data_IF_662148715150
#
_entry.id   IF_662148715150
#
_cell.length_a   1.000
_cell.length_b   1.000
_cell.length_c   1.000
_cell.angle_alpha   90.00
_cell.angle_beta   90.00
_cell.angle_gamma   90.00
#
_symmetry.space_group_name_H-M   'P 1'
#
loop_
_entity.id
_entity.type
_entity.pdbx_description
1 polymer ?
#
# COMPACT_ATOMS: atom_id res chain seq x y z
N UNK A 1 4.04 -13.56 50.60
CA UNK A 1 3.43 -14.18 49.65
C UNK A 1 3.50 -13.79 48.63
N UNK A 2 4.79 -14.21 47.95
CA UNK A 2 4.77 -13.63 46.37
C UNK A 2 4.05 -13.87 45.20
N UNK A 3 3.15 -13.14 44.78
CA UNK A 3 2.31 -13.48 43.70
C UNK A 3 3.12 -14.16 42.78
N UNK A 4 2.62 -14.93 41.29
CA UNK A 4 2.67 -14.98 40.35
C UNK A 4 3.26 -14.75 39.67
N UNK A 5 4.91 -15.20 39.82
CA UNK A 5 5.88 -14.67 37.89
C UNK A 5 5.08 -14.18 36.85
N UNK A 6 4.74 -13.32 36.19
CA UNK A 6 3.92 -13.15 34.88
C UNK A 6 4.63 -13.78 33.53
N UNK A 7 6.57 -13.56 34.24
CA UNK A 7 7.27 -14.65 33.46
C UNK A 7 7.35 -16.02 32.92
N UNK A 8 6.28 -16.15 33.97
CA UNK A 8 6.60 -18.03 33.98
C UNK A 8 5.39 -18.25 33.34
N UNK A 9 3.68 -17.61 33.18
CA UNK A 9 2.98 -17.79 32.84
C UNK A 9 2.92 -17.64 31.01
N UNK A 10 3.86 -16.77 31.10
CA UNK A 10 4.05 -16.20 29.45
C UNK A 10 5.05 -17.87 29.01
N UNK A 11 5.98 -18.44 29.45
CA UNK A 11 6.12 -19.54 29.42
C UNK A 11 5.57 -20.57 29.32
N UNK A 12 5.29 -20.52 29.79
CA UNK A 12 3.90 -21.70 30.18
C UNK A 12 2.54 -21.53 28.87
N UNK A 13 2.07 -20.48 28.62
CA UNK A 13 1.28 -20.75 27.07
C UNK A 13 2.05 -20.94 26.17
N UNK A 14 3.57 -20.12 25.92
CA UNK A 14 4.45 -20.44 24.37
C UNK A 14 4.14 -21.73 24.66
N UNK A 15 5.10 -22.46 25.57
CA UNK A 15 4.99 -24.19 25.50
C UNK A 15 3.73 -25.09 24.69
N UNK A 16 2.51 -24.68 25.46
CA UNK A 16 1.24 -25.15 25.18
C UNK A 16 0.67 -24.96 23.97
N UNK A 17 1.19 -23.54 23.52
CA UNK A 17 0.63 -23.03 22.06
C UNK A 17 1.93 -23.95 21.26
N UNK A 18 3.44 -23.96 21.25
CA UNK A 18 3.76 -25.11 20.25
C UNK A 18 3.43 -26.37 20.52
N UNK A 19 3.08 -26.89 21.56
CA UNK A 19 2.84 -28.19 21.77
C UNK A 19 1.03 -28.42 20.90
N UNK A 20 0.49 -27.57 21.32
CA UNK A 20 -1.03 -27.46 20.47
C UNK A 20 -0.98 -27.34 18.66
N UNK A 21 -0.09 -26.76 18.41
CA UNK A 21 0.28 -26.43 16.72
C UNK A 21 1.45 -27.94 16.24
N UNK A 22 2.70 -28.11 17.07
CA UNK A 22 2.97 -29.61 16.68
C UNK A 22 1.36 -30.71 16.48
N UNK A 23 0.75 -30.65 16.94
CA UNK A 23 -0.71 -31.57 17.42
C UNK A 23 -1.83 -31.73 15.80
N UNK A 24 -1.49 -30.29 15.93
CA UNK A 24 -2.22 -30.15 15.04
C UNK A 24 -2.02 -30.09 13.66
N UNK A 25 -0.45 -30.38 13.84
CA UNK A 25 0.44 -30.29 12.18
C UNK A 25 -0.84 -31.36 11.26
N UNK A 26 -1.22 -32.59 11.56
CA UNK A 26 -1.50 -33.42 10.75
C UNK A 26 -3.05 -33.76 10.48
N UNK A 27 -3.42 -32.86 10.93
CA UNK A 27 -5.38 -32.55 11.27
C UNK A 27 -5.84 -31.84 10.02
N UNK A 28 -7.13 -32.32 9.59
CA UNK A 28 -7.83 -31.48 8.73
C UNK A 28 -8.97 -30.40 8.92
N UNK A 29 -9.16 -29.44 8.29
CA UNK A 29 -9.96 -28.49 8.68
C UNK A 29 -11.37 -28.55 9.52
N UNK A 30 -12.16 -29.99 9.48
CA UNK A 30 -12.67 -30.19 10.12
C UNK A 30 -12.46 -30.67 11.47
N UNK A 31 -11.23 -31.53 11.20
CA UNK A 31 -10.47 -31.96 12.74
C UNK A 31 -9.85 -30.94 13.60
N UNK A 32 -9.82 -29.81 12.75
CA UNK A 32 -9.08 -28.90 13.95
C UNK A 32 -10.39 -27.75 14.47
N UNK A 33 -11.58 -27.92 13.33
CA UNK A 33 -12.68 -27.10 14.52
C UNK A 33 -12.98 -28.03 15.40
N UNK A 34 -13.53 -28.80 15.48
CA UNK A 34 -13.56 -29.76 16.64
C UNK A 34 -12.87 -29.73 18.07
N UNK A 35 -11.58 -29.91 17.31
CA UNK A 35 -10.66 -29.23 18.56
C UNK A 35 -10.69 -28.27 19.00
N UNK A 36 -10.82 -27.14 18.23
CA UNK A 36 -11.58 -25.95 18.90
C UNK A 36 -12.23 -26.07 20.14
N UNK A 37 -13.95 -26.61 19.25
CA UNK A 37 -14.56 -26.80 20.20
C UNK A 37 -14.53 -27.30 21.66
N UNK A 38 -13.57 -28.59 21.37
CA UNK A 38 -13.47 -29.13 22.57
C UNK A 38 -12.43 -28.21 23.67
N UNK A 39 -12.06 -27.66 23.20
CA UNK A 39 -10.54 -26.55 23.94
C UNK A 39 -11.07 -25.50 24.44
N UNK A 40 -12.00 -24.85 23.86
CA UNK A 40 -12.65 -23.65 24.35
C UNK A 40 -13.67 -23.98 25.58
N UNK A 41 -14.17 -25.07 25.53
CA UNK A 41 -15.31 -25.94 26.77
C UNK A 41 -14.46 -26.72 27.97
N UNK A 42 -12.74 -27.05 27.77
CA UNK A 42 -12.51 -27.42 28.30
C UNK A 42 -11.55 -26.69 29.39
N UNK A 43 -11.77 -26.93 30.59
CA UNK A 43 -11.61 -26.19 31.68
C UNK A 43 -10.24 -25.97 31.86
N UNK A 44 -8.96 -27.29 31.18
CA UNK A 44 -8.24 -26.60 31.64
C UNK A 44 -7.22 -25.81 30.57
N UNK A 45 -7.89 -26.20 29.55
CA UNK A 45 -7.55 -25.12 28.85
C UNK A 45 -7.40 -23.59 28.95
N UNK A 46 -8.63 -23.34 29.90
CA UNK A 46 -8.70 -21.64 30.79
C UNK A 46 -7.65 -21.39 32.01
N UNK A 47 -7.34 -22.79 32.13
CA UNK A 47 -5.81 -22.32 33.38
C UNK A 47 -4.73 -21.46 33.12
N UNK A 48 -4.28 -21.80 31.66
CA UNK A 48 -2.99 -21.31 30.76
C UNK A 48 -3.45 -20.11 29.70
N UNK A 49 -4.60 -19.89 29.21
CA UNK A 49 -5.41 -19.19 28.07
C UNK A 49 -6.69 -18.66 28.03
N UNK A 50 -6.85 -17.45 27.84
CA UNK A 50 -8.41 -16.75 28.14
C UNK A 50 -9.06 -17.28 27.02
N UNK A 51 -9.95 -17.14 26.29
CA UNK A 51 -10.76 -17.52 25.00
C UNK A 51 -9.89 -16.17 23.81
N UNK A 52 -9.64 -15.83 24.52
CA UNK A 52 -9.01 -14.37 23.40
C UNK A 52 -8.13 -14.88 22.68
N UNK A 53 -6.79 -15.68 23.24
CA UNK A 53 -5.89 -15.67 23.23
C UNK A 53 -6.22 -17.45 22.13
N UNK A 54 -6.62 -18.12 22.76
CA UNK A 54 -7.15 -19.61 21.91
C UNK A 54 -7.74 -19.37 20.71
N UNK A 55 -8.56 -18.19 20.95
CA UNK A 55 -9.52 -17.74 19.44
C UNK A 55 -7.79 -17.50 18.19
N UNK A 56 -7.24 -16.64 18.92
CA UNK A 56 -5.91 -16.27 18.00
C UNK A 56 -4.92 -17.63 17.64
N UNK A 57 -4.93 -18.25 18.65
CA UNK A 57 -3.91 -19.48 18.16
C UNK A 57 -4.69 -20.53 17.39
N UNK A 58 -6.04 -20.66 17.41
CA UNK A 58 -7.16 -21.57 16.36
C UNK A 58 -7.17 -20.83 15.19
N UNK A 59 -7.37 -19.50 14.82
CA UNK A 59 -7.30 -18.62 13.55
C UNK A 59 -6.00 -18.96 13.12
N UNK A 60 -4.86 -18.65 13.87
CA UNK A 60 -3.77 -19.16 12.73
C UNK A 60 -3.22 -20.20 12.53
N UNK A 61 -3.67 -21.44 13.60
CA UNK A 61 -3.23 -23.22 13.32
C UNK A 61 -4.72 -22.93 11.93
N UNK A 62 -5.93 -22.52 11.70
CA UNK A 62 -6.53 -22.76 10.72
C UNK A 62 -6.05 -21.94 9.24
N UNK A 63 -5.57 -21.15 8.95
CA UNK A 63 -4.82 -20.41 8.39
C UNK A 63 -3.86 -20.93 7.41
N UNK A 64 -2.96 -21.86 8.85
CA UNK A 64 -1.96 -22.49 8.44
C UNK A 64 -2.46 -23.92 7.45
N UNK A 65 -3.57 -24.71 8.09
CA UNK A 65 -4.41 -25.79 7.57
C UNK A 65 -5.23 -24.88 6.11
N UNK A 66 -5.73 -24.23 5.52
CA UNK A 66 -6.06 -23.38 4.48
C UNK A 66 -4.82 -23.53 3.54
N UNK A 67 -4.28 -22.49 3.95
CA UNK A 67 -3.31 -23.14 2.74
C UNK A 67 -2.51 -24.30 2.11
N UNK A 68 -2.39 -24.88 3.33
CA UNK A 68 -2.48 -26.72 2.77
C UNK A 68 -3.72 -26.92 2.16
N UNK A 69 -4.72 -26.49 2.07
CA UNK A 69 -5.94 -27.04 1.53
C UNK A 69 -6.12 -26.16 0.19
N UNK A 70 -5.20 -25.15 0.13
CA UNK A 70 -5.15 -24.65 -0.96
C UNK A 70 -6.09 -23.55 -1.35
N UNK A 71 -5.50 -22.69 -2.04
CA UNK A 71 -6.54 -21.53 -2.33
C UNK A 71 -8.10 -21.80 -3.41
N UNK A 72 -7.70 -22.52 -4.08
CA UNK A 72 -8.41 -22.67 -5.26
C UNK A 72 -9.89 -23.71 -5.05
N UNK A 73 -9.39 -24.65 -3.80
CA UNK A 73 -10.19 -25.05 -3.28
C UNK A 73 -10.93 -24.54 -2.15
N UNK A 74 -10.23 -23.46 -2.15
CA UNK A 74 -11.21 -22.78 -0.31
C UNK A 74 -12.10 -21.75 -1.11
N UNK A 75 -11.85 -21.29 -2.43
CA UNK A 75 -12.36 -21.01 -3.45
C UNK A 75 -14.35 -21.26 -3.47
N UNK A 76 -14.12 -22.75 -4.22
CA UNK A 76 -14.45 -23.17 -4.44
C UNK A 76 -15.73 -23.65 -3.12
N UNK A 77 -14.81 -24.06 -1.80
CA UNK A 77 -15.49 -24.06 -0.57
C UNK A 77 -16.74 -23.52 0.05
N UNK A 78 -15.95 -21.68 -0.48
CA UNK A 78 -16.89 -20.40 -0.20
C UNK A 78 -17.85 -20.68 -0.74
N UNK A 79 -18.15 -20.47 -2.00
CA UNK A 79 -19.40 -20.78 -2.93
C UNK A 79 -20.15 -21.61 -2.72
N UNK A 80 -19.75 -22.95 -2.05
CA UNK A 80 -20.69 -24.10 -1.33
C UNK A 80 -20.91 -23.52 0.19
N UNK A 81 -20.47 -22.37 0.48
CA UNK A 81 -20.72 -21.70 2.31
C UNK A 81 -19.72 -22.75 3.27
N UNK A 82 -18.80 -23.11 2.90
CA UNK A 82 -17.94 -24.16 3.61
C UNK A 82 -18.29 -25.52 4.01
N UNK A 83 -19.95 -25.93 3.69
CA UNK A 83 -20.45 -27.39 4.14
C UNK A 83 -19.51 -28.27 3.93
N UNK A 84 -18.49 -28.84 3.31
CA UNK A 84 -17.63 -29.67 3.17
C UNK A 84 -16.51 -29.86 4.29
N UNK A 85 -16.49 -28.33 5.10
CA UNK A 85 -15.20 -28.06 5.94
C UNK A 85 -16.07 -27.66 7.14
N UNK A 86 -17.05 -28.37 7.42
CA UNK A 86 -17.83 -27.83 8.67
C UNK A 86 -17.65 -29.33 9.37
N UNK A 87 -17.40 -29.27 10.87
CA UNK A 87 -17.79 -30.57 11.77
C UNK A 87 -19.37 -30.93 11.43
N UNK A 88 -19.66 -32.06 11.76
CA UNK A 88 -21.21 -32.48 12.64
C UNK A 88 -21.07 -32.06 13.48
N UNK A 89 -22.49 -31.88 14.44
CA UNK A 89 -22.59 -31.43 16.01
C UNK A 89 -22.31 -29.71 16.02
N UNK A 90 -23.22 -29.49 16.78
CA UNK A 90 -23.31 -28.03 17.87
C UNK A 90 -22.52 -27.16 17.28
N UNK A 91 -22.43 -25.81 16.98
CA UNK A 91 -21.10 -25.23 16.84
C UNK A 91 -20.81 -24.99 15.35
N UNK A 92 -21.93 -25.21 14.60
CA UNK A 92 -21.80 -25.17 13.19
C UNK A 92 -21.63 -23.27 12.69
N UNK A 93 -22.73 -22.73 13.53
CA UNK A 93 -22.55 -21.05 13.25
C UNK A 93 -21.55 -20.47 13.55
N UNK A 94 -20.70 -20.87 14.15
CA UNK A 94 -19.76 -20.05 15.24
C UNK A 94 -18.09 -20.72 13.94
N UNK A 95 -18.50 -22.10 13.67
CA UNK A 95 -17.30 -22.54 13.06
C UNK A 95 -17.24 -21.69 11.26
N UNK A 96 -18.97 -21.40 10.87
CA UNK A 96 -18.96 -21.06 9.67
C UNK A 96 -18.14 -19.29 9.79
N UNK A 97 -18.43 -19.10 10.74
CA UNK A 97 -17.66 -17.69 10.83
C UNK A 97 -16.65 -17.25 11.13
N UNK A 98 -16.04 -18.25 11.94
CA UNK A 98 -14.68 -18.46 11.51
C UNK A 98 -13.52 -18.33 10.01
N UNK A 99 -14.39 -19.60 9.34
CA UNK A 99 -14.17 -19.93 8.24
C UNK A 99 -13.91 -18.73 7.26
N UNK A 100 -15.18 -18.40 7.39
CA UNK A 100 -15.76 -16.95 6.59
C UNK A 100 -14.92 -15.60 6.79
N UNK A 101 -14.46 -15.59 8.08
CA UNK A 101 -13.30 -14.45 8.44
C UNK A 101 -12.08 -14.86 7.91
N UNK A 102 -11.52 -15.84 8.28
CA UNK A 102 -10.20 -15.86 7.25
C UNK A 102 -10.47 -16.03 5.95
N UNK A 103 -11.10 -16.64 5.41
CA UNK A 103 -11.74 -16.42 3.59
C UNK A 103 -11.71 -15.04 3.24
N UNK A 104 -12.21 -14.43 3.94
CA UNK A 104 -12.57 -12.56 3.72
C UNK A 104 -11.11 -12.21 3.78
N UNK A 105 -10.02 -12.94 4.63
CA UNK A 105 -8.62 -12.40 5.14
C UNK A 105 -7.51 -13.02 3.91
N UNK A 106 -7.58 -13.84 3.45
CA UNK A 106 -7.29 -14.60 2.35
C UNK A 106 -7.59 -14.27 1.23
N UNK A 107 -8.86 -14.47 0.72
CA UNK A 107 -9.48 -14.50 -0.73
C UNK A 107 -10.39 -12.53 -1.02
N UNK A 108 -10.21 -11.79 0.04
CA UNK A 108 -11.06 -11.01 -0.07
C UNK A 108 -12.68 -11.17 -0.01
N UNK A 109 -13.16 -9.77 -0.08
CA UNK A 109 -14.97 -9.83 -0.22
C UNK A 109 -15.48 -10.62 -1.91
N UNK A 110 -16.63 -11.74 -1.12
CA UNK A 110 -17.19 -12.18 -2.16
C UNK A 110 -17.16 -11.37 -3.97
N UNK A 111 -16.73 -11.43 -4.86
CA UNK A 111 -16.54 -11.22 -5.96
C UNK A 111 -18.38 -11.43 -6.13
N UNK A 112 -19.44 -10.42 -5.62
CA UNK A 112 -20.68 -10.28 -6.62
C UNK A 112 -20.71 -10.38 -7.52
N UNK A 113 -21.82 -11.36 -8.00
CA UNK A 113 -21.97 -11.06 -9.89
C UNK A 113 -22.95 -9.87 -9.99
N UNK A 114 -22.53 -8.90 -10.96
CA UNK A 114 -23.78 -7.90 -11.40
C UNK A 114 -24.91 -8.49 -10.87
N UNK A 115 -25.65 -9.83 -11.33
CA UNK A 115 -27.11 -9.66 -11.09
C UNK A 115 -27.33 -9.67 -9.49
N UNK A 116 -26.54 -10.32 -8.47
CA UNK A 116 -26.80 -10.42 -7.32
C UNK A 116 -26.43 -8.75 -6.64
N UNK A 117 -25.45 -7.96 -7.45
CA UNK A 117 -25.46 -6.62 -6.74
C UNK A 117 -26.69 -5.85 -6.97
N UNK A 118 -27.04 -5.78 -8.52
CA UNK A 118 -28.32 -5.13 -8.74
C UNK A 118 -29.75 -6.03 -8.14
N UNK A 119 -29.91 -6.92 -7.94
CA UNK A 119 -31.05 -7.61 -6.81
C UNK A 119 -30.88 -7.10 -5.59
N UNK A 120 -29.75 -7.61 -4.63
CA UNK A 120 -29.58 -6.64 -3.50
C UNK A 120 -30.05 -5.25 -3.41
N UNK A 121 -29.32 -4.62 -4.42
CA UNK A 121 -29.26 -3.34 -4.14
C UNK A 121 -31.01 -2.63 -4.69
N UNK A 122 -31.76 -3.39 -5.68
CA UNK A 122 -33.26 -3.21 -5.85
C UNK A 122 -34.52 -3.93 -4.82
N UNK A 123 -33.46 -4.83 -3.65
CA UNK A 123 -34.59 -4.76 -2.51
C UNK A 123 -33.98 -4.28 -1.79
N UNK A 124 -33.14 -3.40 -1.44
CA UNK A 124 -33.11 -2.23 -0.71
C UNK A 124 -33.32 -0.75 -1.17
N UNK A 125 -33.77 -1.03 -2.10
CA UNK A 125 -34.85 0.12 -2.96
C UNK A 125 -35.94 0.17 -2.88
N UNK A 126 -36.40 -0.88 -2.77
CA UNK A 126 -37.81 -1.48 -2.62
C UNK A 126 -38.51 -1.40 -0.82
N UNK A 127 -37.70 -1.64 -0.05
CA UNK A 127 -37.65 -1.62 1.25
C UNK A 127 -37.57 -0.16 1.65
N UNK A 128 -36.73 1.11 0.86
CA UNK A 128 -36.65 2.53 1.04
C UNK A 128 -38.19 2.95 0.59
N UNK A 129 -38.95 2.81 0.02
CA UNK A 129 -40.34 3.37 -0.25
C UNK A 129 -39.69 4.53 -1.53
N UNK A 130 -40.67 3.61 -2.84
CA UNK A 130 -40.48 5.23 -3.76
C UNK A 130 -40.78 6.58 -3.81
N UNK A 131 -39.91 7.29 -3.93
CA UNK A 131 -39.85 8.44 -4.68
C UNK A 131 -40.34 8.88 -5.80
N UNK A 132 -41.26 8.88 -6.12
CA UNK A 132 -41.46 9.34 -7.88
C UNK A 132 -40.77 10.00 -9.01
N UNK A 133 -40.35 9.24 -9.69
CA UNK A 133 -39.53 10.10 -10.22
C UNK A 133 -40.07 11.21 -11.52
N UNK A 134 -39.94 12.36 -11.45
CA UNK A 134 -40.48 13.42 -11.77
C UNK A 134 -40.00 13.39 -13.68
N UNK A 135 -41.47 13.73 -14.64
CA UNK A 135 -41.78 13.44 -15.89
C UNK A 135 -40.47 13.72 -17.16
N UNK A 136 -40.31 12.58 -17.50
CA UNK A 136 -38.92 13.33 -18.66
C UNK A 136 -39.77 14.01 -20.14
N UNK A 137 -39.56 15.54 -20.10
CA UNK A 137 -39.37 16.01 -21.87
C UNK A 137 -38.92 15.42 -22.92
N UNK A 138 -39.81 14.26 -23.81
CA UNK A 138 -39.30 13.75 -24.42
C UNK A 138 -38.21 15.10 -25.59
N UNK A 139 -37.12 14.69 -26.28
CA UNK A 139 -36.28 15.33 -27.57
C UNK A 139 -35.83 14.16 -28.25
N UNK A 140 -36.18 14.17 -29.80
CA UNK A 140 -35.90 13.58 -30.79
C UNK A 140 -34.70 13.13 -31.03
N UNK A 141 -34.40 12.01 -30.27
CA UNK A 141 -33.06 11.24 -31.30
C UNK A 141 -32.79 11.07 -32.60
N UNK A 142 -32.03 11.42 -33.68
CA UNK A 142 -31.93 11.03 -35.03
C UNK A 142 -30.53 9.70 -34.63
N UNK A 143 -30.83 9.37 -36.21
CA UNK A 143 -30.62 7.60 -36.05
C UNK A 143 -28.95 7.96 -35.94
N UNK A 144 -28.89 6.89 -35.50
CA UNK A 144 -27.31 5.81 -35.63
C UNK A 144 -26.91 5.33 -36.63
N UNK A 145 -25.47 5.99 -37.31
CA UNK A 145 -24.75 5.24 -37.89
C UNK A 145 -23.46 4.42 -37.46
N UNK A 146 -23.75 3.19 -37.16
CA UNK A 146 -22.31 2.33 -37.31
C UNK A 146 -21.44 2.09 -38.31
N UNK A 147 -20.11 2.63 -37.88
CA UNK A 147 -18.88 1.97 -38.60
C UNK A 147 -18.48 0.53 -38.27
N UNK A 148 -18.01 0.11 -38.93
CA UNK A 148 -18.13 -1.74 -38.72
C UNK A 148 -16.41 -1.63 -38.58
N UNK A 149 -16.34 -3.22 -37.68
CA UNK A 149 -14.94 -3.75 -37.02
C UNK A 149 -14.26 -3.94 -37.89
N UNK A 150 -12.94 -3.43 -37.46
CA UNK A 150 -11.58 -3.31 -38.18
C UNK A 150 -10.28 -3.72 -36.70
N UNK A 151 -10.13 -5.18 -36.54
CA UNK A 151 -9.24 -5.62 -36.48
C UNK A 151 -7.85 -5.54 -35.34
N UNK A 152 -7.87 -7.00 -34.69
CA UNK A 152 -7.19 -7.28 -33.82
C UNK A 152 -6.00 -7.42 -35.04
N UNK A 153 -4.46 -7.72 -34.75
CA UNK A 153 -3.44 -7.68 -35.36
C UNK A 153 -2.66 -7.17 -36.38
N UNK A 154 -2.37 -6.33 -35.64
CA UNK A 154 -1.02 -5.61 -35.79
C UNK A 154 -0.26 -4.76 -35.38
N UNK A 155 0.74 -5.92 -33.97
CA UNK A 155 1.78 -5.08 -33.55
C UNK A 155 2.65 -5.48 -33.32
N UNK A 156 3.35 -5.10 -34.87
CA UNK A 156 5.04 -5.67 -35.60
C UNK A 156 6.00 -4.53 -35.28
N UNK A 157 7.36 -5.00 -34.84
CA UNK A 157 8.62 -4.07 -34.55
C UNK A 157 8.48 -2.67 -35.46
N UNK A 158 8.55 -2.21 -34.34
CA UNK A 158 8.96 -0.76 -34.99
C UNK A 158 9.81 0.11 -34.14
N UNK A 159 10.29 -0.59 -33.73
CA UNK A 159 11.58 -0.27 -32.75
C UNK A 159 12.85 0.00 -33.59
N UNK A 160 13.60 0.98 -34.66
CA UNK A 160 14.69 1.14 -34.63
C UNK A 160 14.85 2.39 -35.75
N UNK A 161 14.35 3.41 -35.58
CA UNK A 161 13.92 4.54 -36.49
C UNK A 161 13.54 5.95 -35.53
N UNK A 162 13.61 5.92 -34.34
CA UNK A 162 13.36 7.54 -33.50
C UNK A 162 14.31 7.56 -32.89
N UNK A 163 15.57 7.04 -33.21
CA UNK A 163 16.96 7.24 -31.96
C UNK A 163 17.63 8.36 -32.09
N UNK A 164 16.79 9.47 -33.43
CA UNK A 164 18.31 10.24 -33.79
C UNK A 164 17.40 11.65 -34.01
N UNK A 165 16.73 12.30 -33.11
CA UNK A 165 16.72 13.84 -33.09
C UNK A 165 16.18 14.46 -31.55
N UNK A 166 16.68 14.62 -30.82
CA UNK A 166 16.23 15.46 -29.62
C UNK A 166 17.75 15.47 -28.70
N UNK A 167 17.77 16.80 -28.50
CA UNK A 167 19.25 17.14 -27.49
C UNK A 167 19.61 16.54 -26.62
N UNK A 168 20.99 16.30 -26.42
CA UNK A 168 21.78 15.56 -25.48
C UNK A 168 21.44 16.75 -24.06
N UNK A 169 20.81 16.20 -22.64
CA UNK A 169 21.10 16.83 -21.44
C UNK A 169 22.52 16.73 -21.29
N UNK A 170 23.35 18.03 -21.08
CA UNK A 170 24.19 18.03 -20.67
C UNK A 170 24.56 19.00 -19.90
N UNK A 171 24.23 19.64 -18.65
CA UNK A 171 24.90 20.53 -17.87
C UNK A 171 24.74 20.18 -16.14
N UNK A 172 25.29 19.87 -15.57
CA UNK A 172 25.28 19.91 -14.20
C UNK A 172 25.52 21.46 -13.93
N UNK A 173 25.00 21.57 -12.32
CA UNK A 173 25.36 22.85 -11.75
C UNK A 173 26.50 22.72 -10.84
N UNK A 174 27.50 23.78 -10.66
CA UNK A 174 28.88 23.15 -9.58
C UNK A 174 28.34 22.76 -8.52
N UNK A 175 28.37 21.73 -7.85
CA UNK A 175 27.71 21.34 -6.13
C UNK A 175 27.70 20.20 -5.71
N UNK A 176 26.64 19.67 -6.58
CA UNK A 176 26.19 18.51 -6.31
C UNK A 176 26.47 17.20 -6.40
N UNK A 177 26.78 15.97 -5.56
CA UNK A 177 27.64 14.98 -5.84
C UNK A 177 26.89 14.43 -7.13
N UNK A 178 27.25 14.13 -8.30
CA UNK A 178 26.41 12.71 -9.01
C UNK A 178 27.01 12.04 -9.08
N UNK A 179 25.99 11.29 -8.46
CA UNK A 179 25.92 10.16 -8.20
C UNK A 179 25.14 9.09 -9.49
N UNK A 180 25.70 8.95 -10.79
CA UNK A 180 25.37 8.83 -11.75
C UNK A 180 26.30 8.02 -12.61
N UNK A 181 27.16 7.64 -12.14
CA UNK A 181 27.94 6.60 -12.98
C UNK A 181 28.05 5.37 -11.84
N UNK A 182 28.47 4.32 -12.55
CA UNK A 182 28.96 2.97 -12.13
C UNK A 182 29.87 3.66 -11.59
N UNK A 183 29.79 3.67 -9.65
CA UNK A 183 31.12 3.79 -9.19
C UNK A 183 31.59 2.29 -8.60
N UNK A 184 32.82 1.90 -8.79
CA UNK A 184 33.03 0.39 -8.52
C UNK A 184 32.61 0.44 -6.97
N UNK A 185 31.81 -0.66 -6.64
CA UNK A 185 31.08 -1.18 -5.39
C UNK A 185 32.17 -1.16 -4.38
N UNK A 186 32.23 -0.03 -3.59
CA UNK A 186 33.17 -0.17 -2.30
C UNK A 186 32.56 -1.31 -1.68
N UNK A 187 33.75 -2.20 -1.44
CA UNK A 187 33.28 -3.46 -0.95
C UNK A 187 32.32 -3.10 0.38
N UNK A 188 31.21 -3.56 0.66
CA UNK A 188 30.88 -3.20 1.69
C UNK A 188 31.24 -4.36 2.81
N UNK A 189 31.79 -3.28 3.98
CA UNK A 189 32.84 -4.46 4.90
C UNK A 189 32.13 -4.71 6.26
N UNK A 190 30.28 -4.58 6.42
CA UNK A 190 29.78 -4.66 7.29
C UNK A 190 28.41 -5.11 6.64
N UNK A 191 27.45 -5.61 7.72
CA UNK A 191 26.11 -5.20 7.18
C UNK A 191 25.22 -4.35 7.97
N UNK A 192 25.61 -3.54 8.70
CA UNK A 192 25.10 -2.30 9.18
C UNK A 192 24.89 -1.21 8.11
N UNK A 193 26.26 -0.93 7.46
CA UNK A 193 26.55 -0.20 6.32
C UNK A 193 25.99 -0.26 5.07
N UNK A 194 25.90 -2.23 5.07
CA UNK A 194 24.92 -2.39 3.47
C UNK A 194 23.50 -2.09 3.59
N UNK A 195 23.00 -2.47 4.81
CA UNK A 195 21.44 -1.90 4.70
C UNK A 195 21.40 -0.55 5.20
N UNK A 196 21.71 -0.07 5.84
CA UNK A 196 21.69 1.77 5.83
C UNK A 196 21.78 1.66 4.61
N UNK A 197 22.40 1.65 3.32
CA UNK A 197 22.99 2.67 2.42
C UNK A 197 21.84 1.69 0.76
N UNK A 198 21.57 0.88 1.27
CA UNK A 198 20.59 -0.12 0.54
C UNK A 198 19.33 0.81 0.57
N UNK A 199 18.67 1.37 1.64
CA UNK A 199 17.15 1.46 2.31
C UNK A 199 17.55 3.13 1.97
N UNK A 200 18.56 3.90 2.01
CA UNK A 200 18.75 5.18 1.75
C UNK A 200 18.90 5.13 0.10
N UNK A 201 19.29 4.20 -0.63
CA UNK A 201 19.07 4.59 -1.89
C UNK A 201 18.31 3.90 -2.92
N UNK A 202 17.25 3.16 -2.27
CA UNK A 202 15.96 2.62 -2.57
C UNK A 202 14.79 3.79 -2.06
N UNK A 203 14.72 4.59 -0.98
CA UNK A 203 14.24 5.28 -0.54
C UNK A 203 14.05 6.58 -1.68
N UNK A 204 16.09 6.99 -2.10
CA UNK A 204 16.03 8.07 -2.97
C UNK A 204 15.30 7.65 -4.39
N UNK A 205 15.36 6.43 -4.83
CA UNK A 205 15.32 6.46 -6.25
C UNK A 205 13.55 6.44 -5.82
N UNK A 206 12.74 6.01 -4.95
CA UNK A 206 11.23 6.30 -5.15
C UNK A 206 11.31 7.48 -4.94
N UNK A 207 11.87 8.62 -4.09
CA UNK A 207 11.32 9.38 -3.92
C UNK A 207 11.48 11.01 -5.52
N UNK A 208 12.38 10.36 -6.07
CA UNK A 208 12.96 11.14 -7.38
C UNK A 208 11.56 11.36 -8.32
N UNK A 209 11.03 9.66 -8.27
CA UNK A 209 9.59 9.65 -8.93
C UNK A 209 8.54 10.96 -8.80
N UNK A 210 8.43 11.20 -7.37
CA UNK A 210 7.60 12.50 -6.91
C UNK A 210 7.97 13.94 -7.45
N UNK A 211 9.36 14.23 -6.94
CA UNK A 211 9.89 15.18 -6.34
C UNK A 211 9.41 16.30 -7.97
N UNK A 212 9.78 17.24 -8.17
CA UNK A 212 8.77 17.71 -9.44
C UNK A 212 10.36 18.83 -9.84
N UNK A 213 10.38 19.48 -11.18
CA UNK A 213 11.73 19.69 -11.79
C UNK A 213 11.44 20.92 -12.17
N UNK A 214 10.23 21.13 -12.08
CA UNK A 214 9.89 22.53 -12.40
C UNK A 214 9.40 23.49 -11.64
N UNK A 215 9.57 24.73 -11.33
CA UNK A 215 9.03 25.76 -10.02
C UNK A 215 7.64 25.85 -9.74
N UNK A 216 7.75 25.99 -8.62
CA UNK A 216 6.77 25.45 -7.71
C UNK A 216 5.22 26.37 -8.35
N UNK A 217 5.72 27.31 -9.01
CA UNK A 217 5.08 28.60 -9.18
C UNK A 217 4.03 29.62 -8.07
N UNK A 218 5.05 29.58 -7.14
CA UNK A 218 4.61 29.81 -5.55
C UNK A 218 3.30 29.29 -5.29
N UNK A 219 3.15 28.17 -5.49
CA UNK A 219 2.34 27.22 -4.30
C UNK A 219 2.97 26.61 -3.52
N UNK A 220 2.70 26.28 -2.69
CA UNK A 220 3.49 25.55 -1.23
C UNK A 220 3.47 23.96 -1.50
N UNK A 221 4.39 23.06 -1.65
CA UNK A 221 4.92 21.97 -2.16
C UNK A 221 4.09 21.21 -1.17
N UNK A 222 3.20 20.08 -1.80
CA UNK A 222 3.13 18.57 -0.13
C UNK A 222 4.80 18.29 -0.41
N UNK A 223 5.05 17.91 0.80
CA UNK A 223 6.21 17.18 0.89
C UNK A 223 6.78 16.10 0.13
N UNK A 224 6.29 15.25 -0.71
CA UNK A 224 6.80 13.98 -1.46
C UNK A 224 6.98 15.07 -2.82
N UNK A 225 6.53 15.83 -3.00
CA UNK A 225 6.75 16.52 -4.13
C UNK A 225 7.94 17.49 -4.12
N UNK A 226 8.49 18.12 -2.88
CA UNK A 226 9.53 18.74 -2.77
C UNK A 226 10.17 18.12 -2.92
N UNK A 227 11.85 18.94 -3.90
CA UNK A 227 13.23 18.43 -3.86
C UNK A 227 14.22 17.61 -2.47
N UNK A 228 13.69 18.69 -1.93
CA UNK A 228 14.44 18.71 -0.17
C UNK A 228 14.06 17.80 0.20
N UNK A 229 12.84 16.84 0.35
CA UNK A 229 12.26 16.35 1.55
C UNK A 229 13.18 15.25 1.41
N UNK A 230 13.98 14.90 0.53
CA UNK A 230 14.90 13.35 0.99
C UNK A 230 15.78 13.23 1.24
N UNK A 231 16.52 14.87 1.60
CA UNK A 231 17.67 15.00 2.43
C UNK A 231 16.82 14.68 4.12
N UNK A 232 15.78 15.07 4.33
CA UNK A 232 15.34 15.40 5.98
C UNK A 232 14.73 14.38 6.24
N UNK A 233 14.11 13.09 4.85
CA UNK A 233 13.84 11.94 5.09
C UNK A 233 15.13 10.88 5.29
N UNK A 234 16.26 11.22 4.77
CA UNK A 234 17.26 9.86 5.15
C UNK A 234 18.07 10.55 6.67
N UNK A 235 17.91 11.94 6.79
CA UNK A 235 18.00 12.02 7.73
C UNK A 235 17.45 11.60 9.29
N UNK A 236 15.86 11.42 8.71
CA UNK A 236 14.99 10.90 9.25
C UNK A 236 15.06 9.13 9.89
N UNK A 237 15.72 8.68 8.41
CA UNK A 237 16.08 7.22 8.77
C UNK A 237 17.11 6.70 9.31
N UNK A 238 18.42 7.54 9.38
CA UNK A 238 19.59 7.35 9.98
C UNK A 238 19.46 7.72 11.63
N UNK A 239 18.95 8.51 12.04
CA UNK A 239 18.84 9.11 13.40
C UNK A 239 17.81 8.09 13.75
N UNK A 240 16.67 7.88 13.40
CA UNK A 240 15.19 7.75 14.34
C UNK A 240 14.91 5.99 14.12
N UNK A 241 14.98 5.46 12.82
CA UNK A 241 14.62 4.21 11.95
C UNK A 241 15.57 3.16 12.25
N UNK A 242 16.48 3.53 11.18
CA UNK A 242 17.69 2.40 11.13
C UNK A 242 17.98 2.14 12.78
N UNK A 243 18.95 2.61 12.78
CA UNK A 243 19.30 2.55 14.49
C UNK A 243 18.91 1.28 15.51
N UNK A 244 17.24 1.56 15.44
CA UNK A 244 16.60 1.28 16.08
C UNK A 244 16.18 -0.25 15.65
N UNK A 245 16.01 -0.41 14.46
CA UNK A 245 15.61 -1.50 13.99
C UNK A 245 16.76 -2.53 13.86
N UNK A 246 18.33 -2.04 13.07
CA UNK A 246 19.44 -3.38 13.29
C UNK A 246 19.78 -3.41 14.86
N UNK A 247 18.76 -2.90 15.94
CA UNK A 247 19.31 -3.15 17.25
C UNK A 247 18.83 -4.08 17.38
N UNK A 248 17.44 -4.65 16.67
CA UNK A 248 16.32 -6.25 17.08
C UNK A 248 17.46 -7.44 16.99
N UNK A 249 16.81 -8.24 17.76
CA UNK A 249 17.50 -9.64 17.72
C UNK A 249 16.91 -10.10 16.10
N UNK A 250 15.51 -9.98 15.86
CA UNK A 250 15.66 -10.28 13.76
C UNK A 250 16.20 -9.96 13.46
N UNK A 251 16.65 -8.33 13.38
CA UNK A 251 17.92 -7.80 12.48
C UNK A 251 18.78 -8.81 12.47
N UNK A 252 19.81 -8.60 13.35
CA UNK A 252 20.99 -9.41 13.67
C UNK A 252 20.97 -10.52 13.02
N UNK A 253 19.89 -11.27 13.30
CA UNK A 253 19.61 -13.03 12.64
C UNK A 253 20.00 -13.11 11.38
N UNK A 254 19.01 -11.87 10.94
CA UNK A 254 18.83 -11.46 9.51
C UNK A 254 20.57 -10.77 8.93
N UNK A 255 21.35 -10.38 9.86
CA UNK A 255 22.54 -10.27 9.76
C UNK A 255 23.70 -11.24 9.39
N UNK A 256 23.44 -12.35 10.30
CA UNK A 256 24.07 -13.70 10.29
C UNK A 256 23.38 -14.76 9.58
N UNK A 257 22.77 -14.72 8.45
CA UNK A 257 22.24 -15.21 7.90
C UNK A 257 22.60 -15.58 6.01
N UNK A 258 22.57 -14.84 5.49
CA UNK A 258 23.73 -14.71 4.57
C UNK A 258 25.36 -14.12 4.43
N UNK A 259 25.99 -14.17 3.52
CA UNK A 259 26.97 -13.65 3.10
C UNK A 259 26.94 -12.36 2.41
N UNK A 260 26.31 -10.83 3.29
CA UNK A 260 25.99 -10.09 2.63
C UNK A 260 27.12 -9.14 1.39
N UNK A 261 28.53 -9.88 1.49
CA UNK A 261 29.36 -9.27 0.73
C UNK A 261 29.14 -9.99 -0.92
N UNK A 262 28.89 -11.17 -0.99
CA UNK A 262 28.32 -12.16 -2.01
C UNK A 262 26.80 -11.07 -2.23
N UNK A 263 25.69 -11.61 -1.60
CA UNK A 263 24.13 -11.12 -2.13
C UNK A 263 23.72 -9.84 -2.11
N UNK A 264 24.91 -8.97 -1.54
CA UNK A 264 24.85 -7.31 -2.11
C UNK A 264 23.64 -6.80 -1.27
N UNK A 265 23.24 -5.60 -1.98
CA UNK A 265 21.97 -5.00 -1.39
C UNK A 265 20.91 -5.56 -2.50
N UNK A 266 20.88 -6.09 -3.72
CA UNK A 266 19.68 -6.67 -4.28
C UNK A 266 18.98 -7.53 -3.60
N UNK A 267 19.74 -8.44 -2.64
CA UNK A 267 19.21 -9.54 -1.96
C UNK A 267 17.95 -8.66 -0.73
N UNK A 268 18.41 -7.59 -0.24
CA UNK A 268 17.75 -7.16 1.00
C UNK A 268 16.56 -6.24 0.08
N UNK A 269 16.57 -5.81 -1.20
CA UNK A 269 15.24 -5.12 -1.84
C UNK A 269 14.84 -6.73 -2.34
N UNK A 270 15.04 -7.88 -2.68
CA UNK A 270 14.25 -8.51 -2.60
C UNK A 270 13.66 -9.33 -1.61
N UNK A 271 14.08 -9.54 -0.57
CA UNK A 271 13.37 -9.22 1.31
C UNK A 271 12.18 -8.71 1.66
N UNK A 272 12.85 -7.03 0.79
CA UNK A 272 11.85 -5.96 1.45
C UNK A 272 10.21 -6.10 0.64
N UNK A 273 10.66 -6.38 -0.73
CA UNK A 273 10.10 -6.69 -1.70
C UNK A 273 8.80 -7.85 -1.78
N UNK A 274 9.31 -9.06 -1.03
CA UNK A 274 8.79 -10.42 -1.12
C UNK A 274 7.51 -10.06 0.22
N UNK A 275 6.94 -11.53 -0.47
CA UNK A 275 5.26 -11.47 0.20
C UNK A 275 5.31 -12.35 1.49
N UNK A 276 6.73 -12.52 1.90
CA UNK A 276 6.89 -13.06 2.97
C UNK A 276 5.85 -12.71 4.42
N UNK A 277 5.56 -13.92 5.05
CA UNK A 277 4.93 -13.17 6.02
C UNK A 277 5.38 -13.32 7.31
N UNK A 278 6.81 -13.80 7.65
CA UNK A 278 7.79 -13.48 8.47
C UNK A 278 8.98 -12.42 7.90
N UNK A 279 8.77 -11.35 7.84
CA UNK A 279 9.29 -10.78 7.10
C UNK A 279 10.16 -9.93 8.06
N UNK A 280 11.34 -9.92 8.43
CA UNK A 280 11.87 -9.07 9.62
C UNK A 280 12.17 -7.41 8.96
N UNK A 281 12.35 -7.29 8.21
CA UNK A 281 12.92 -5.90 7.81
C UNK A 281 11.41 -5.21 7.87
N UNK A 282 10.07 -5.35 7.11
CA UNK A 282 8.69 -4.68 7.02
C UNK A 282 8.58 -5.27 8.71
N UNK A 283 8.11 -5.66 9.23
CA UNK A 283 8.29 -6.00 10.58
C UNK A 283 8.62 -4.94 11.62
N UNK A 284 10.00 -4.98 11.37
CA UNK A 284 10.57 -3.82 12.37
C UNK A 284 10.64 -2.37 11.94
N UNK A 285 10.10 -2.32 10.35
CA UNK A 285 10.36 -1.11 9.95
C UNK A 285 8.53 -0.38 10.39
N UNK A 286 7.75 -1.18 10.17
CA UNK A 286 6.37 -1.02 10.77
C UNK A 286 6.36 -0.45 12.11
N UNK A 287 7.17 -1.55 13.00
CA UNK A 287 7.09 -1.51 14.18
C UNK A 287 7.47 0.08 14.94
N UNK A 288 8.50 0.62 14.34
CA UNK A 288 9.20 2.25 14.45
C UNK A 288 8.15 2.84 14.02
N UNK A 289 8.09 3.06 12.80
CA UNK A 289 6.58 4.07 12.30
C UNK A 289 5.59 4.38 12.65
N UNK A 290 5.21 3.25 13.66
CA UNK A 290 3.70 3.30 14.40
C UNK A 290 3.83 3.70 15.50
N UNK A 291 5.34 3.45 16.31
CA UNK A 291 5.82 4.28 17.26
C UNK A 291 5.45 5.53 17.50
N UNK A 292 5.56 6.23 16.38
CA UNK A 292 5.38 8.15 15.82
C UNK A 292 4.14 8.63 15.82
N UNK A 293 3.17 7.57 16.47
CA UNK A 293 1.86 8.22 16.34
C UNK A 293 1.66 8.57 17.83
N UNK A 294 1.34 9.74 18.04
CA UNK A 294 0.37 10.33 19.10
C UNK A 294 -0.23 9.12 19.91
N UNK A 295 -0.47 8.45 20.69
CA UNK A 295 -1.89 7.21 21.05
C UNK A 295 -3.12 7.81 21.27
N UNK A 296 -3.98 8.17 20.76
CA UNK A 296 -5.10 7.80 21.55
C UNK A 296 -5.29 6.82 22.17
N UNK A 297 -5.00 6.73 23.67
CA UNK A 297 -4.75 5.41 24.71
C UNK A 297 -6.57 5.14 24.79
N UNK A 298 -7.11 3.96 24.42
CA UNK A 298 -8.30 3.50 25.33
C UNK A 298 -8.36 3.92 26.59
N UNK A 299 -9.21 4.47 27.34
CA UNK A 299 -9.03 5.05 28.45
C UNK A 299 -8.50 6.54 29.09
N UNK A 300 -8.18 7.36 28.13
CA UNK A 300 -7.92 8.87 28.45
C UNK A 300 -6.78 9.13 29.58
N UNK A 301 -5.98 8.23 29.40
CA UNK A 301 -4.94 8.32 29.96
C UNK A 301 -3.99 8.98 28.47
N UNK A 302 -3.22 10.22 29.16
CA UNK A 302 -2.16 10.28 27.61
C UNK A 302 -1.19 9.70 28.02
N UNK A 303 -0.48 9.19 26.30
CA UNK A 303 -0.01 8.30 26.40
C UNK A 303 1.80 8.62 26.63
N UNK A 304 2.52 7.94 27.35
CA UNK A 304 4.05 8.84 27.82
C UNK A 304 4.31 9.43 26.77
N UNK A 305 4.80 11.06 27.36
CA UNK A 305 5.39 11.72 26.03
C UNK A 305 6.27 10.51 25.73
N UNK A 306 6.64 10.98 24.04
CA UNK A 306 7.59 10.22 23.77
C UNK A 306 8.77 11.33 23.85
N UNK A 307 9.88 10.69 24.52
CA UNK A 307 11.04 11.35 24.24
C UNK A 307 11.56 12.19 23.17
N UNK A 308 11.79 13.86 23.22
CA UNK A 308 12.16 14.65 22.33
C UNK A 308 13.53 13.76 21.57
N UNK A 309 14.56 13.01 21.43
CA UNK A 309 15.00 12.66 21.06
C UNK A 309 14.70 11.25 20.31
N UNK A 310 13.43 10.81 20.33
CA UNK A 310 12.29 9.62 19.36
C UNK A 310 11.54 10.39 18.43
N UNK A 311 11.62 11.70 18.82
CA UNK A 311 10.55 12.33 17.86
C UNK A 311 10.96 12.90 16.49
N UNK A 312 10.48 12.50 15.33
CA UNK A 312 11.14 13.13 14.09
C UNK A 312 10.43 14.49 13.44
N UNK A 313 9.21 14.22 14.19
CA UNK A 313 8.48 16.02 13.73
C UNK A 313 8.89 16.97 13.90
N UNK A 314 9.83 17.97 14.80
CA UNK A 314 10.43 19.00 15.05
C UNK A 314 11.18 18.83 13.82
N UNK A 315 12.30 17.73 13.44
CA UNK A 315 12.77 18.08 12.16
C UNK A 315 12.16 17.98 10.94
N UNK A 316 11.51 17.06 10.86
CA UNK A 316 10.34 17.58 9.51
C UNK A 316 10.17 18.74 9.15
N UNK A 317 9.41 19.52 10.45
CA UNK A 317 8.66 20.83 10.65
C UNK A 317 9.88 21.72 9.82
N UNK A 318 11.31 21.55 10.65
CA UNK A 318 11.87 23.01 10.82
C UNK A 318 12.64 22.78 9.12
N UNK A 319 13.08 21.49 8.26
CA UNK A 319 13.04 21.03 6.99
C UNK A 319 11.89 21.94 6.64
N UNK A 320 10.64 21.51 6.48
CA UNK A 320 9.80 22.14 5.52
C UNK A 320 9.65 23.45 5.79
N UNK A 321 9.50 23.97 6.78
CA UNK A 321 10.18 25.49 6.95
C UNK A 321 10.48 26.34 6.23
N UNK A 322 12.06 25.79 6.19
CA UNK A 322 13.31 26.69 5.40
C UNK A 322 13.40 26.18 4.40
N UNK A 323 12.54 24.95 3.93
CA UNK A 323 12.83 24.84 2.24
C UNK A 323 10.92 25.30 1.58
N UNK A 324 10.27 25.48 2.35
CA UNK A 324 8.94 25.99 1.90
C UNK A 324 7.57 25.00 1.33
N UNK A 325 8.21 24.14 2.28
CA UNK A 325 6.97 22.83 1.81
C UNK A 325 6.21 22.70 2.76
N UNK A 326 5.17 21.77 2.43
CA UNK A 326 4.13 21.44 3.82
C UNK A 326 4.63 20.23 4.22
N UNK A 327 5.03 20.35 5.33
CA UNK A 327 5.37 19.25 6.16
C UNK A 327 4.76 18.41 6.37
N UNK A 328 4.71 16.87 6.46
CA UNK A 328 4.41 15.37 6.76
C UNK A 328 3.73 15.75 8.30
N UNK A 329 2.71 15.56 8.70
CA UNK A 329 2.47 14.87 9.63
C UNK A 329 1.83 13.67 10.14
N UNK A 330 1.34 13.18 11.28
CA UNK A 330 0.99 11.55 11.71
C UNK A 330 -0.32 11.25 10.79
N UNK A 331 -1.16 11.96 10.16
CA UNK A 331 -2.30 11.34 8.97
C UNK A 331 -1.06 11.04 7.69
N UNK A 332 -0.17 11.21 7.50
CA UNK A 332 1.16 11.19 6.68
C UNK A 332 2.07 9.93 6.93
N UNK A 333 1.74 8.80 8.01
CA UNK A 333 2.50 8.45 8.29
C UNK A 333 2.58 7.01 7.42
N UNK A 334 1.12 7.06 6.73
CA UNK A 334 0.96 5.25 6.08
C UNK A 334 2.09 6.05 5.00
N UNK A 335 2.09 7.11 4.45
CA UNK A 335 2.71 7.46 3.35
C UNK A 335 4.74 7.31 3.21
N UNK A 336 4.82 7.92 4.26
CA UNK A 336 6.11 7.89 4.92
C UNK A 336 6.88 6.46 5.25
N UNK A 337 6.00 5.74 5.72
CA UNK A 337 5.93 4.12 6.15
C UNK A 337 6.27 3.46 4.75
N UNK A 338 5.44 3.46 3.76
CA UNK A 338 5.26 2.94 2.81
C UNK A 338 6.33 3.08 1.19
N UNK A 339 6.91 4.42 1.24
CA UNK A 339 8.16 4.27 0.86
C UNK A 339 9.05 3.66 0.19
N UNK A 340 8.81 2.07 1.24
CA UNK A 340 10.03 1.16 0.86
C UNK A 340 8.86 0.07 0.40
N UNK A 341 8.19 0.12 0.29
CA UNK A 341 7.12 -0.49 -0.35
C UNK A 341 6.66 -0.51 -2.08
N UNK A 342 7.01 1.15 -2.36
CA UNK A 342 6.65 1.34 -3.64
C UNK A 342 7.21 0.84 -4.64
N UNK A 343 6.77 0.02 -5.48
CA UNK A 343 7.69 -0.67 -6.59
C UNK A 343 8.13 0.71 -7.68
N UNK A 344 9.67 1.10 -7.23
CA UNK A 344 10.40 1.98 -7.95
C UNK A 344 10.22 1.68 -9.59
N UNK A 345 10.04 0.81 -10.01
CA UNK A 345 9.94 0.30 -11.74
C UNK A 345 8.43 0.40 -12.29
N UNK A 346 7.72 -0.04 -11.34
CA UNK A 346 6.09 0.43 -11.96
C UNK A 346 5.93 1.35 -11.97
N UNK A 347 6.28 2.65 -10.81
CA UNK A 347 6.26 3.93 -10.95
C UNK A 347 6.72 4.56 -11.76
N UNK A 348 8.36 3.83 -12.52
CA UNK A 348 8.42 4.82 -13.36
C UNK A 348 8.21 4.36 -14.60
N UNK A 349 7.49 3.48 -14.77
CA UNK A 349 7.05 2.92 -16.03
C UNK A 349 5.59 4.12 -15.73
N UNK A 350 5.23 3.86 -15.47
CA UNK A 350 3.94 4.87 -14.91
C UNK A 350 3.73 6.15 -15.21
N UNK A 351 5.12 6.80 -14.69
CA UNK A 351 5.06 8.05 -15.01
C UNK A 351 5.42 8.30 -16.54
N UNK A 352 6.67 7.55 -16.90
CA UNK A 352 6.83 7.52 -18.90
C UNK A 352 5.38 7.65 -19.26
N UNK A 353 4.43 6.58 -19.49
CA UNK A 353 3.52 6.44 -19.99
C UNK A 353 2.60 7.48 -19.91
N UNK A 354 2.18 8.17 -18.64
CA UNK A 354 1.67 9.50 -18.59
C UNK A 354 2.10 10.52 -19.38
N UNK A 355 3.63 11.33 -19.24
CA UNK A 355 4.30 11.20 -20.13
C UNK A 355 3.91 11.43 -21.39
N UNK A 356 4.18 10.29 -22.19
CA UNK A 356 4.05 10.22 -23.52
C UNK A 356 1.86 10.54 -23.71
N UNK A 357 1.37 9.98 -22.74
CA UNK A 357 -0.08 10.17 -23.07
C UNK A 357 -0.26 11.70 -23.11
N UNK A 358 -0.02 12.59 -22.29
CA UNK A 358 0.24 14.16 -21.89
C UNK A 358 0.61 14.39 -23.45
N UNK A 359 1.91 14.00 -23.54
CA UNK A 359 2.11 14.54 -25.30
C UNK A 359 1.29 14.08 -26.25
N UNK A 360 0.87 12.81 -26.50
CA UNK A 360 -0.07 12.56 -27.56
C UNK A 360 -1.52 13.31 -27.48
N UNK A 361 -1.92 14.12 -26.14
CA UNK A 361 -2.96 14.21 -26.16
C UNK A 361 -2.88 15.50 -26.35
N UNK A 362 -1.58 16.48 -26.18
CA UNK A 362 -1.72 18.16 -25.88
C UNK A 362 -0.58 18.73 -27.11
N UNK A 363 0.44 17.98 -27.28
CA UNK A 363 1.69 18.22 -27.97
C UNK A 363 2.12 17.57 -29.30
N UNK A 364 0.93 17.01 -29.65
CA UNK A 364 0.80 15.49 -31.19
C UNK A 364 2.49 16.33 -32.39
N UNK A 365 3.05 15.06 -32.09
CA UNK A 365 4.24 15.25 -33.50
C UNK A 365 3.74 15.42 -34.94
N UNK A 366 2.47 14.70 -35.21
CA UNK A 366 1.69 14.63 -35.95
C UNK A 366 0.07 13.91 -35.64
N UNK A 367 -1.02 13.55 -36.85
CA UNK A 367 -2.05 13.22 -36.71
C UNK A 367 -2.24 11.60 -36.63
N UNK A 368 -0.71 10.79 -36.75
CA UNK A 368 -0.87 9.43 -36.30
C UNK A 368 -0.64 9.64 -34.86
N UNK A 369 -0.38 10.53 -34.25
CA UNK A 369 0.74 10.74 -32.61
C UNK A 369 -1.06 10.79 -31.86
N UNK A 370 -1.66 11.76 -32.54
CA UNK A 370 -2.78 12.72 -31.70
C UNK A 370 -3.61 11.20 -30.90
N UNK A 371 -3.53 11.89 -29.64
CA UNK A 371 -4.51 10.95 -28.52
C UNK A 371 -5.60 11.60 -28.59
N UNK A 372 -6.97 10.77 -28.33
CA UNK A 372 -8.27 11.61 -28.31
C UNK A 372 -8.35 12.45 -26.78
N UNK A 373 -8.89 13.40 -27.14
CA UNK A 373 -9.29 14.41 -25.71
C UNK A 373 -9.47 12.71 -24.58
N UNK A 374 -8.60 13.40 -23.74
CA UNK A 374 -9.20 12.81 -21.74
C UNK A 374 -8.01 11.57 -21.89
N UNK A 375 -7.63 11.15 -22.94
CA UNK A 375 -6.55 10.82 -22.92
C UNK A 375 -5.65 10.02 -21.61
N UNK A 376 -5.17 11.00 -21.33
CA UNK A 376 -3.95 11.40 -19.82
C UNK A 376 -4.79 11.24 -18.70
N UNK A 377 -6.15 11.83 -18.77
CA UNK A 377 -6.72 11.29 -17.77
C UNK A 377 -7.10 10.27 -17.13
N UNK A 378 -7.97 9.36 -18.81
CA UNK A 378 -8.23 7.95 -18.39
C UNK A 378 -6.82 7.28 -18.31
N UNK A 379 -5.32 7.42 -18.66
CA UNK A 379 -4.41 6.75 -18.15
C UNK A 379 -3.99 6.85 -16.85
N UNK A 380 -4.17 8.26 -16.12
CA UNK A 380 -3.94 8.24 -14.91
C UNK A 380 -4.75 7.98 -14.35
N UNK A 381 -6.09 7.83 -14.09
CA UNK A 381 -7.41 6.95 -13.48
C UNK A 381 -6.85 5.29 -13.37
N UNK A 382 -6.28 5.11 -14.53
CA UNK A 382 -5.90 3.53 -14.97
C UNK A 382 -5.16 3.07 -14.28
N UNK A 383 -3.91 3.99 -13.85
CA UNK A 383 -2.70 4.01 -13.14
C UNK A 383 -2.94 3.53 -11.71
N UNK A 384 -4.12 5.00 -11.68
CA UNK A 384 -4.29 5.16 -9.77
C UNK A 384 -4.80 4.27 -9.56
N UNK A 385 -5.73 3.23 -10.21
CA UNK A 385 -6.22 1.45 -9.78
C UNK A 385 -5.37 0.95 -9.46
N UNK A 386 -4.37 0.68 -10.36
CA UNK A 386 -3.29 -0.31 -9.76
C UNK A 386 -2.45 -0.01 -9.00
N UNK A 387 -1.57 1.06 -8.49
CA UNK A 387 -0.75 1.57 -8.02
C UNK A 387 -1.04 1.23 -6.57
N UNK A 388 -0.01 1.12 -5.57
CA UNK A 388 -0.38 1.55 -3.94
C UNK A 388 -1.20 2.83 -3.93
N UNK A 389 -2.10 2.49 -2.65
CA UNK A 389 -2.96 3.89 -1.94
C UNK A 389 -2.39 5.35 -2.25
N UNK A 390 -3.01 6.34 -2.82
CA UNK A 390 -2.32 7.61 -2.85
C UNK A 390 -1.58 7.85 -3.63
N UNK A 391 -0.41 6.88 -4.03
CA UNK A 391 0.47 7.10 -5.19
C UNK A 391 0.06 8.33 -6.55
N UNK A 392 -1.24 7.35 -6.87
CA UNK A 392 -1.57 8.49 -8.16
C UNK A 392 -2.35 9.76 -8.05
N UNK A 393 -2.54 9.92 -6.63
CA UNK A 393 -2.95 10.67 -6.74
C UNK A 393 -1.90 11.65 -6.05
N UNK A 394 -0.28 11.90 -5.67
CA UNK A 394 0.46 12.38 -5.54
C UNK A 394 1.46 12.37 -7.11
N UNK A 395 1.05 11.21 -8.15
CA UNK A 395 1.95 11.67 -9.47
C UNK A 395 0.60 12.42 -10.35
N UNK A 396 -0.89 12.70 -9.83
CA UNK A 396 -1.92 13.94 -9.92
C UNK A 396 -1.21 15.03 -10.37
N UNK A 397 -0.47 15.24 -8.94
CA UNK A 397 -0.02 16.79 -7.98
C UNK A 397 0.84 16.74 -9.22
N UNK A 398 1.78 16.32 -9.03
CA UNK A 398 3.41 16.24 -9.85
C UNK A 398 2.88 16.56 -11.57
N UNK A 399 2.12 16.31 -11.63
CA UNK A 399 1.75 16.42 -13.26
C UNK A 399 0.94 17.75 -13.22
N UNK A 400 0.63 18.41 -12.53
CA UNK A 400 0.26 20.20 -12.18
C UNK A 400 1.38 20.84 -12.34
N UNK A 401 2.43 20.49 -11.60
CA UNK A 401 3.81 21.20 -11.95
C UNK A 401 4.52 21.10 -13.17
N UNK A 402 4.66 19.77 -13.54
CA UNK A 402 5.51 19.57 -15.14
C UNK A 402 4.60 19.67 -16.10
N UNK A 403 3.57 19.44 -16.05
CA UNK A 403 2.69 20.07 -17.16
C UNK A 403 1.50 20.77 -17.50
N UNK A 404 2.21 22.08 -18.57
CA UNK A 404 1.41 23.74 -18.26
C UNK A 404 -0.19 23.05 -18.32
N UNK A 405 -0.54 22.06 -19.69
CA UNK A 405 -1.60 22.63 -19.90
C UNK A 405 -2.86 21.81 -18.52
N UNK A 406 -2.17 21.10 -17.59
CA UNK A 406 -2.79 20.85 -16.63
C UNK A 406 -2.76 21.43 -15.26
N UNK A 407 -3.92 23.07 -15.73
CA UNK A 407 -4.33 23.87 -14.35
C UNK A 407 -4.72 23.44 -13.00
N UNK A 408 -5.31 24.36 -12.24
CA UNK A 408 -6.40 24.35 -11.95
C UNK A 408 -7.50 23.35 -11.71
N UNK A 409 -8.08 24.17 -12.59
CA UNK A 409 -9.26 23.75 -13.43
C UNK A 409 -9.68 22.47 -14.07
N UNK A 410 -7.93 22.12 -14.47
CA UNK A 410 -7.52 20.75 -14.73
C UNK A 410 -7.91 19.66 -13.54
N UNK A 411 -7.31 20.09 -12.08
CA UNK A 411 -6.98 19.10 -11.22
C UNK A 411 -8.65 18.87 -10.78
N UNK A 412 -9.43 20.01 -10.65
CA UNK A 412 -10.58 20.27 -10.37
C UNK A 412 -11.56 19.13 -11.06
N UNK A 413 -11.50 19.26 -12.54
CA UNK A 413 -12.62 18.38 -13.24
C UNK A 413 -11.91 16.63 -12.76
N UNK A 414 -10.74 16.48 -12.96
CA UNK A 414 -9.79 15.11 -12.34
C UNK A 414 -10.34 14.43 -11.38
N UNK A 415 -10.36 15.53 -10.19
CA UNK A 415 -10.68 15.20 -8.96
C UNK A 415 -13.02 14.93 -9.17
N UNK A 416 -13.38 15.12 -9.45
CA UNK A 416 -14.83 14.65 -9.86
C UNK A 416 -15.04 13.29 -10.11
N UNK A 417 -13.57 12.82 -10.84
CA UNK A 417 -13.72 11.37 -11.50
C UNK A 417 -13.95 10.77 -10.24
N UNK A 418 -13.58 11.02 -8.95
CA UNK A 418 -12.75 10.20 -7.32
C UNK A 418 -14.04 10.17 -6.60
N UNK A 419 -15.70 10.87 -7.25
CA UNK A 419 -16.78 10.55 -6.21
C UNK A 419 -17.71 11.95 -6.71
N UNK A 420 -18.79 11.20 -6.45
CA UNK A 420 -19.72 12.10 -6.87
C UNK A 420 -20.43 13.08 -5.72
N UNK A 421 -20.50 12.72 -4.72
CA UNK A 421 -19.94 13.58 -3.34
C UNK A 421 -18.61 14.29 -3.27
N UNK A 422 -18.69 15.29 -2.01
CA UNK A 422 -17.23 15.76 -1.29
C UNK A 422 -16.84 14.45 -0.66
N UNK A 423 -17.14 14.81 0.02
CA UNK A 423 -17.34 13.22 1.16
C UNK A 423 -17.07 12.17 0.50
N UNK A 424 -16.99 11.78 -0.74
CA UNK A 424 -17.20 10.35 -1.44
C UNK A 424 -15.27 10.66 -1.87
N UNK A 425 -15.00 12.20 -2.43
CA UNK A 425 -13.87 12.87 -2.89
C UNK A 425 -13.10 12.44 -1.85
N UNK A 426 -13.49 13.16 -0.74
CA UNK A 426 -12.60 12.92 0.28
C UNK A 426 -12.26 12.07 0.97
N UNK A 427 -12.96 10.51 1.11
CA UNK A 427 -12.37 9.77 1.03
C UNK A 427 -11.60 8.58 0.07
N UNK A 428 -11.88 8.75 -1.38
CA UNK A 428 -11.29 7.94 -2.59
C UNK A 428 -9.99 8.90 -2.67
N UNK A 429 -10.17 10.34 -2.30
CA UNK A 429 -8.63 10.95 -2.80
C UNK A 429 -7.97 11.86 -1.61
N UNK A 430 -7.97 11.48 -0.69
CA UNK A 430 -7.85 12.43 0.37
C UNK A 430 -6.92 13.55 0.29
N UNK A 431 -5.54 13.33 -0.57
CA UNK A 431 -4.47 14.33 -0.68
C UNK A 431 -4.71 15.52 -1.90
N UNK A 432 -4.99 14.66 -2.76
CA UNK A 432 -6.01 15.68 -4.17
C UNK A 432 -6.79 16.37 -3.73
N UNK A 433 -7.47 15.88 -2.85
CA UNK A 433 -8.74 17.29 -2.28
C UNK A 433 -8.23 18.46 -1.69
N UNK A 434 -7.24 17.58 -0.36
CA UNK A 434 -6.67 18.84 0.10
C UNK A 434 -5.58 20.12 -1.00
N UNK A 435 -4.95 19.31 -1.98
CA UNK A 435 -4.63 20.03 -3.41
C UNK A 435 -5.03 20.79 -3.87
N UNK A 436 -6.29 20.41 -4.28
CA UNK A 436 -7.35 21.34 -4.99
C UNK A 436 -7.84 22.20 -4.43
N UNK A 437 -8.12 22.01 -3.01
CA UNK A 437 -8.43 23.28 -2.21
C UNK A 437 -7.70 24.49 -2.14
N UNK A 438 -6.49 23.74 -1.92
CA UNK A 438 -4.69 25.17 -1.80
C UNK A 438 -4.94 25.76 -3.16
N UNK A 439 -5.29 25.28 -4.45
CA UNK A 439 -5.25 25.73 -5.52
C UNK A 439 -6.74 26.99 -6.18
N UNK A 440 -7.44 26.70 -4.97
CA UNK A 440 -8.89 27.34 -5.53
C UNK A 440 -8.60 28.73 -4.52
N UNK A 441 -7.55 28.89 -3.92
CA UNK A 441 -7.48 30.29 -3.02
C UNK A 441 -6.41 30.95 -3.69
#
# INVERSE_FOLDING_TARGET
MTGPDPREGAKTFETKVASLIAATRHLEIPQILMLRRMTMKDPEARKWANEKQLNVVFSVILTKSIERYGMPRLKEARERNFQALLPPGDGKEEDLRVLADIAMQMLGPPQMTEAESAQAGFQALLARGAVAAPTRTIRAQAPVREPPPLFAAQLGSAGDRMGKMMPKFQAPLPGAPTSGGNEPDKPFTDFPTLFDDTIFAYTEKVLSIFRITQPSRGIRLPFLLAPEFGVVYREVLSKFILPQMRSTRHMQTLAHSYNWAEVGGEKLIEIMQGSEVNNPILHNWDARWASFRTGKTAKGKKPPPQKPEDNPWPLLREDATRANYEPPNEDNLILLQDLIRFEADVMAKCWRELTQLYTQEFSPSGRMDQAREGAFRDGLMKWTAKLPDYVGEHLAMKAHFEFDRLDATWMRKLLANFGRTDSERRRNAPFLTEFVLQLGG
#
